data_IF_116648231288
#
_entry.id   IF_116648231288
#
_cell.length_a   1.000
_cell.length_b   1.000
_cell.length_c   1.000
_cell.angle_alpha   90.00
_cell.angle_beta   90.00
_cell.angle_gamma   90.00
#
_symmetry.space_group_name_H-M   'P 1'
#
loop_
_entity.id
_entity.type
_entity.pdbx_description
1 polymer ?
#
# COMPACT_ATOMS: atom_id res chain seq x y z
N UNK A 1 21.98 -5.58 7.81
CA UNK A 1 21.49 -4.73 6.33
C UNK A 1 21.53 -3.37 6.40
N UNK A 2 20.30 -3.11 6.78
CA UNK A 2 20.28 -1.04 7.10
C UNK A 2 21.16 -1.04 7.21
N UNK A 3 21.89 -1.49 8.50
CA UNK A 3 23.10 -0.42 9.24
C UNK A 3 24.38 -0.39 7.69
N UNK A 4 24.17 -1.19 7.40
CA UNK A 4 25.33 -1.55 6.05
C UNK A 4 24.79 -0.66 5.19
N UNK A 5 23.79 -0.42 4.93
CA UNK A 5 23.28 0.82 3.80
C UNK A 5 23.25 1.60 4.41
N UNK A 6 23.67 2.60 5.42
CA UNK A 6 23.89 3.62 6.44
C UNK A 6 23.06 4.09 6.83
N UNK A 7 21.90 3.28 7.45
CA UNK A 7 20.85 3.66 8.34
C UNK A 7 21.18 3.65 9.64
N UNK A 8 20.87 4.80 10.84
CA UNK A 8 21.05 4.67 12.06
C UNK A 8 20.28 3.29 13.12
N UNK A 9 20.95 3.05 14.38
CA UNK A 9 20.26 2.19 15.02
C UNK A 9 18.11 2.41 14.71
N UNK A 10 17.36 1.96 14.70
CA UNK A 10 15.90 1.73 15.06
C UNK A 10 15.96 1.94 16.74
N UNK A 11 14.92 2.50 17.43
CA UNK A 11 14.04 2.20 18.79
C UNK A 11 13.21 0.90 18.09
N UNK A 12 13.65 0.04 18.83
CA UNK A 12 12.87 -1.48 18.65
C UNK A 12 11.79 -1.71 19.78
N UNK A 13 10.76 -1.85 19.84
CA UNK A 13 9.57 -2.06 20.64
C UNK A 13 8.72 -3.41 20.34
N UNK A 14 8.29 -3.87 21.30
CA UNK A 14 7.58 -4.94 21.14
C UNK A 14 5.65 -4.23 21.50
N UNK A 15 5.20 -4.59 20.55
CA UNK A 15 3.48 -4.10 19.83
C UNK A 15 2.95 -5.23 20.93
N UNK A 16 3.34 -6.50 21.65
CA UNK A 16 2.53 -7.13 22.08
C UNK A 16 1.96 -8.17 21.39
N UNK A 17 1.83 -8.07 19.64
CA UNK A 17 1.94 -9.08 18.92
C UNK A 17 2.90 -8.83 17.65
N UNK A 18 4.14 -8.38 18.25
CA UNK A 18 5.29 -8.49 16.90
C UNK A 18 5.98 -7.08 17.08
N UNK A 19 6.93 -7.27 16.61
CA UNK A 19 7.77 -5.90 16.93
C UNK A 19 7.84 -4.60 15.64
N UNK A 20 8.28 -3.52 16.62
CA UNK A 20 8.05 -2.32 15.69
C UNK A 20 9.47 -2.13 16.02
N UNK A 21 10.19 -1.60 14.74
CA UNK A 21 11.24 -0.76 14.14
C UNK A 21 11.21 0.62 14.16
N UNK A 22 11.71 1.37 15.01
CA UNK A 22 11.01 3.16 14.26
C UNK A 22 12.58 3.62 14.02
N UNK A 23 12.37 4.40 12.68
CA UNK A 23 13.36 5.46 12.54
C UNK A 23 13.02 6.21 12.02
N UNK A 24 13.73 7.08 12.41
CA UNK A 24 13.78 8.91 12.02
C UNK A 24 13.97 8.98 10.66
N UNK A 25 12.68 10.05 10.00
CA UNK A 25 13.30 9.76 8.64
C UNK A 25 13.09 11.21 8.15
N UNK A 26 14.23 12.23 7.63
CA UNK A 26 13.57 13.41 6.93
C UNK A 26 13.42 13.58 5.51
N UNK A 27 11.32 13.80 5.73
CA UNK A 27 10.59 13.40 4.52
C UNK A 27 10.05 14.20 5.29
N UNK A 28 8.78 14.84 4.02
CA UNK A 28 7.91 15.55 3.82
C UNK A 28 6.64 14.69 3.41
N UNK A 29 5.25 14.96 4.35
CA UNK A 29 4.09 13.94 4.05
C UNK A 29 4.13 13.80 2.39
N UNK A 30 4.14 14.62 1.70
CA UNK A 30 4.04 13.96 -0.20
C UNK A 30 5.18 13.33 -0.60
N UNK A 31 6.17 12.64 0.56
CA UNK A 31 7.01 11.37 -0.20
C UNK A 31 6.25 10.31 0.73
N UNK A 32 5.32 10.19 1.23
CA UNK A 32 4.38 8.92 1.88
C UNK A 32 4.84 7.61 0.55
N UNK A 33 5.08 7.86 -0.78
CA UNK A 33 4.98 6.67 -1.52
C UNK A 33 6.29 6.49 -1.71
N UNK A 34 7.22 6.95 -0.81
CA UNK A 34 8.56 5.99 -0.87
C UNK A 34 8.63 5.76 0.28
N UNK A 35 7.98 5.67 1.55
CA UNK A 35 8.06 5.06 2.51
C UNK A 35 7.20 3.26 2.28
N UNK A 36 5.94 3.24 1.54
CA UNK A 36 5.51 2.52 0.68
C UNK A 36 6.37 1.59 0.10
N UNK A 37 7.21 2.39 -1.06
CA UNK A 37 8.22 1.67 -1.82
C UNK A 37 9.05 0.43 -1.17
N UNK A 38 9.73 1.48 -0.04
CA UNK A 38 10.38 0.44 0.90
C UNK A 38 10.29 -0.27 1.58
N UNK A 39 9.10 0.00 2.20
CA UNK A 39 8.00 -1.21 2.84
C UNK A 39 8.09 -2.62 2.39
N UNK A 40 7.88 -2.71 1.13
CA UNK A 40 7.68 -3.55 -0.07
C UNK A 40 9.28 -4.04 -0.53
N UNK A 41 10.20 -3.37 -0.41
CA UNK A 41 11.41 -3.60 -0.64
C UNK A 41 11.98 -4.23 0.57
N UNK A 42 11.36 -4.11 1.48
CA UNK A 42 12.05 -4.53 2.99
C UNK A 42 11.06 -6.15 3.67
N UNK A 43 9.65 -5.99 2.92
CA UNK A 43 9.20 -6.87 2.78
C UNK A 43 9.59 -8.54 2.05
N UNK A 44 10.16 -7.71 0.88
CA UNK A 44 10.59 -8.62 -0.17
C UNK A 44 12.35 -9.39 0.23
N UNK A 45 12.65 -8.89 1.22
CA UNK A 45 13.92 -8.89 1.59
C UNK A 45 14.09 -9.74 2.72
N UNK A 46 13.05 -9.92 3.63
CA UNK A 46 12.60 -10.17 5.36
C UNK A 46 12.08 -11.01 5.13
N UNK A 47 10.73 -11.25 4.66
CA UNK A 47 9.52 -12.02 4.96
C UNK A 47 10.30 -13.17 4.14
N UNK A 48 9.40 -13.55 5.45
CA UNK A 48 9.28 -15.34 5.06
C UNK A 48 8.32 -16.16 5.70
N UNK A 49 8.07 -17.88 6.21
CA UNK A 49 7.21 -18.29 6.36
C UNK A 49 7.61 -18.03 7.96
N UNK A 50 7.92 -17.39 9.08
CA UNK A 50 7.62 -16.88 10.44
C UNK A 50 7.66 -15.19 10.43
N UNK A 51 7.89 -14.61 9.60
CA UNK A 51 8.02 -13.35 9.57
C UNK A 51 7.73 -12.40 8.54
N UNK A 52 6.50 -11.70 8.84
CA UNK A 52 6.18 -10.77 7.91
C UNK A 52 6.46 -9.32 8.56
N UNK A 53 6.50 -8.69 7.61
CA UNK A 53 6.76 -7.22 7.04
C UNK A 53 5.19 -6.37 7.04
N UNK A 54 4.52 -5.67 7.73
CA UNK A 54 3.48 -4.89 7.47
C UNK A 54 3.75 -3.80 6.65
N UNK A 55 3.67 -4.15 5.16
CA UNK A 55 3.59 -2.93 4.43
C UNK A 55 2.30 -1.83 4.71
N UNK A 56 1.49 -2.03 4.95
CA UNK A 56 0.11 -1.21 5.66
C UNK A 56 0.43 0.16 6.00
N UNK A 57 1.86 0.29 7.09
CA UNK A 57 1.97 1.77 7.71
C UNK A 57 2.96 2.49 7.25
N UNK A 58 2.77 2.77 5.79
CA UNK A 58 3.53 3.83 4.79
C UNK A 58 2.55 5.24 5.64
N UNK A 59 1.44 5.53 5.80
CA UNK A 59 0.67 6.91 5.63
C UNK A 59 0.88 7.02 6.61
N UNK A 60 0.99 8.33 6.64
CA UNK A 60 1.08 9.48 7.51
C UNK A 60 0.40 9.68 8.61
N UNK A 61 -0.97 9.57 8.28
CA UNK A 61 -1.85 9.54 9.13
C UNK A 61 -2.39 8.22 10.03
N UNK A 62 -1.34 7.15 10.38
CA UNK A 62 -1.08 6.00 10.72
C UNK A 62 -0.64 6.26 12.05
N UNK A 63 -2.05 5.61 12.79
CA UNK A 63 -1.94 5.94 14.77
C UNK A 63 -1.55 4.64 14.96
N UNK A 64 -0.39 4.73 15.79
CA UNK A 64 0.10 3.72 16.71
C UNK A 64 0.16 3.84 18.04
N UNK A 65 -0.25 2.91 18.84
CA UNK A 65 0.18 2.46 20.40
C UNK A 65 0.82 3.28 21.27
N UNK A 66 0.38 3.71 22.73
CA UNK A 66 1.33 4.23 23.31
C UNK A 66 2.22 2.82 23.58
N UNK A 67 3.49 2.78 23.89
CA UNK A 67 4.06 1.96 24.24
C UNK A 67 4.13 1.83 26.17
N UNK A 68 3.89 0.88 26.71
CA UNK A 68 4.33 0.74 28.01
C UNK A 68 2.38 0.33 28.73
N UNK A 69 1.66 0.04 27.68
CA UNK A 69 0.20 -0.04 27.59
C UNK A 69 0.00 -1.52 27.48
N UNK A 70 -1.10 -1.85 27.90
CA UNK A 70 -1.55 -3.70 27.44
C UNK A 70 -2.19 -3.52 26.06
N UNK A 71 -1.93 -4.55 24.92
CA UNK A 71 -2.14 -4.43 23.86
C UNK A 71 -3.62 -5.82 23.83
N UNK A 72 -4.98 -4.90 23.95
CA UNK A 72 -6.52 -5.33 23.75
C UNK A 72 -6.85 -5.64 22.33
N UNK A 73 -5.95 -6.58 21.47
CA UNK A 73 -7.21 -6.91 20.17
C UNK A 73 -7.71 -8.07 20.67
N UNK A 74 -8.79 -8.48 20.39
CA UNK A 74 -9.81 -8.96 20.51
C UNK A 74 -10.07 -9.30 21.86
N UNK A 75 -10.31 -10.80 22.47
CA UNK A 75 -10.46 -11.35 23.71
C UNK A 75 -9.71 -11.98 24.21
N UNK A 76 -8.98 -11.85 25.10
CA UNK A 76 -7.57 -12.42 25.90
C UNK A 76 -8.41 -13.96 26.31
N UNK A 77 -7.21 -15.03 25.63
CA UNK A 77 -7.19 -16.41 25.79
C UNK A 77 -6.13 -17.11 26.40
N UNK A 78 -5.93 -18.03 27.28
CA UNK A 78 -4.72 -18.68 27.15
C UNK A 78 -3.88 -18.94 26.50
N UNK A 79 -4.16 -18.96 24.98
CA UNK A 79 -3.23 -19.26 23.73
C UNK A 79 -3.09 -17.75 23.35
N UNK A 80 -4.04 -17.11 23.32
CA UNK A 80 -3.91 -15.47 22.88
C UNK A 80 -3.83 -14.62 23.95
N UNK A 81 -2.88 -14.43 24.93
CA UNK A 81 -3.09 -13.68 25.98
C UNK A 81 -3.05 -12.02 26.03
N UNK A 82 -3.57 -11.19 26.20
CA UNK A 82 -3.33 -9.78 26.06
C UNK A 82 -1.84 -9.58 26.66
N UNK A 83 -0.46 -8.85 26.29
CA UNK A 83 0.29 -8.84 26.06
C UNK A 83 0.43 -6.93 26.65
N UNK A 84 1.90 -7.09 27.54
CA UNK A 84 1.76 -5.29 27.55
C UNK A 84 2.96 -5.00 26.21
N UNK A 85 2.95 -4.21 25.64
CA UNK A 85 3.82 -3.01 24.96
C UNK A 85 4.75 -2.79 25.54
N UNK A 86 6.26 -2.32 24.88
CA UNK A 86 7.51 -1.66 25.74
C UNK A 86 8.26 -1.54 24.95
N UNK A 87 8.91 -0.60 25.23
CA UNK A 87 10.67 -0.55 24.36
C UNK A 87 11.33 -1.52 25.30
N UNK A 88 11.82 -2.36 23.86
CA UNK A 88 12.71 -3.61 24.43
C UNK A 88 14.59 -2.87 23.93
N UNK A 89 14.69 -1.33 22.97
CA UNK A 89 16.08 -1.22 23.12
C UNK A 89 15.70 0.35 22.13
N UNK A 90 16.55 0.94 22.94
CA UNK A 90 16.18 2.56 22.51
C UNK A 90 18.27 2.82 22.33
N UNK A 91 18.36 3.59 21.27
CA UNK A 91 19.56 3.28 21.18
C UNK A 91 19.89 4.88 21.85
N UNK A 92 21.45 4.99 21.88
CA UNK A 92 22.00 6.32 23.11
C UNK A 92 21.76 7.59 21.89
N UNK A 93 21.72 7.33 20.72
CA UNK A 93 21.41 8.97 19.93
C UNK A 93 20.29 8.43 18.63
N UNK A 94 19.27 9.10 18.98
CA UNK A 94 17.83 8.87 17.55
C UNK A 94 18.49 9.88 16.60
N UNK A 95 19.19 9.37 15.58
CA UNK A 95 19.65 10.32 14.56
C UNK A 95 18.79 10.05 13.43
N UNK A 96 18.10 11.11 12.80
CA UNK A 96 17.56 11.56 11.23
C UNK A 96 18.17 10.61 10.00
N UNK A 97 16.97 9.79 9.76
CA UNK A 97 17.79 9.01 8.37
C UNK A 97 17.47 10.28 7.02
N UNK A 98 18.30 10.12 5.75
CA UNK A 98 18.24 10.71 4.86
C UNK A 98 17.23 10.18 3.80
N UNK A 99 16.12 10.70 3.35
CA UNK A 99 15.28 10.01 2.85
C UNK A 99 15.85 9.55 1.31
N UNK A 100 17.26 9.60 1.25
CA UNK A 100 18.10 9.12 -0.06
C UNK A 100 18.36 7.71 0.58
N UNK A 101 18.75 7.17 1.84
CA UNK A 101 18.72 5.93 2.63
C UNK A 101 17.53 5.42 1.70
N UNK A 102 15.82 5.24 2.12
CA UNK A 102 15.10 4.70 1.14
C UNK A 102 14.87 4.65 -0.28
N UNK A 103 15.28 5.78 -0.72
CA UNK A 103 15.59 5.76 -2.32
C UNK A 103 16.79 4.69 -2.95
N UNK A 104 17.73 4.75 -1.88
CA UNK A 104 18.84 3.36 -2.50
C UNK A 104 18.48 1.98 -2.15
N UNK A 105 17.52 2.03 -1.22
CA UNK A 105 16.74 0.53 -0.52
C UNK A 105 15.79 -0.49 -1.48
N UNK A 106 14.89 1.15 -2.29
CA UNK A 106 13.89 0.97 -3.26
C UNK A 106 14.14 0.38 -4.49
N UNK A 107 15.56 0.88 -4.43
CA UNK A 107 15.93 -0.13 -6.29
C UNK A 107 16.30 -1.31 -5.99
N UNK A 108 16.13 -2.27 -5.35
CA UNK A 108 15.98 -3.37 -5.31
C UNK A 108 14.76 -4.07 -5.51
N UNK A 109 13.80 -3.40 -5.59
CA UNK A 109 12.58 -4.01 -6.47
C UNK A 109 12.48 -3.50 -7.68
N UNK A 110 12.53 -4.89 -8.67
CA UNK A 110 12.72 -4.58 -9.49
C UNK A 110 11.68 -3.63 -10.65
N UNK A 111 12.03 -3.28 -11.78
CA UNK A 111 11.13 -2.11 -12.08
C UNK A 111 9.87 -3.18 -12.90
N UNK A 112 8.84 -2.30 -12.96
CA UNK A 112 7.71 -3.22 -13.89
C UNK A 112 8.06 -3.61 -15.02
N UNK A 113 7.95 -4.62 -16.26
CA UNK A 113 8.04 -4.70 -17.71
C UNK A 113 7.39 -3.26 -18.02
N UNK A 114 8.00 -2.58 -18.76
CA UNK A 114 7.74 -1.40 -20.09
C UNK A 114 6.87 -1.85 -20.67
N UNK A 115 5.30 -1.37 -20.45
CA UNK A 115 4.60 -1.82 -21.19
C UNK A 115 4.93 -1.92 -23.04
N UNK A 116 5.01 -2.59 -23.10
CA UNK A 116 5.11 -2.97 -24.97
C UNK A 116 4.46 -2.66 -25.77
N UNK A 117 4.15 -1.46 -25.72
CA UNK A 117 3.00 -0.69 -26.29
C UNK A 117 3.11 -1.82 -28.09
N UNK A 118 2.97 -2.63 -28.57
CA UNK A 118 2.97 -3.24 -30.06
C UNK A 118 1.96 -2.04 -30.74
N UNK A 119 3.05 -1.67 -31.63
CA UNK A 119 2.28 -0.35 -32.73
C UNK A 119 1.69 -2.09 -34.15
N UNK A 120 1.49 -3.19 -33.24
CA UNK A 120 1.10 -3.73 -34.63
C UNK A 120 -0.66 -2.91 -34.16
N UNK A 121 -1.08 -2.27 -35.84
CA UNK A 121 -2.43 -1.80 -35.75
C UNK A 121 -3.37 -1.89 -34.49
N UNK A 122 -3.65 -1.00 -33.72
CA UNK A 122 -4.93 -1.16 -32.96
C UNK A 122 -6.35 -1.04 -33.24
N UNK A 123 -6.77 -1.62 -34.31
CA UNK A 123 -7.85 -2.04 -34.68
C UNK A 123 -8.73 -0.94 -33.21
N UNK A 124 -9.02 0.50 -33.52
CA UNK A 124 -9.72 1.43 -32.79
C UNK A 124 -10.88 0.27 -32.24
N UNK A 125 -10.64 0.31 -31.05
CA UNK A 125 -11.76 -0.30 -30.50
C UNK A 125 -13.26 0.28 -30.57
N UNK A 126 -14.43 -0.37 -32.13
CA UNK A 126 -15.45 0.14 -31.65
C UNK A 126 -16.57 0.33 -30.67
N UNK A 127 -16.57 0.94 -29.71
CA UNK A 127 -17.15 0.87 -28.74
C UNK A 127 -18.80 0.76 -29.03
N UNK A 128 -19.07 1.75 -30.07
CA UNK A 128 -20.48 1.46 -30.69
C UNK A 128 -20.76 0.08 -31.45
N UNK A 129 -20.29 -0.12 -31.58
CA UNK A 129 -19.95 -1.77 -32.27
C UNK A 129 -20.34 -2.58 -31.40
N UNK A 130 -19.12 -2.38 -30.43
CA UNK A 130 -19.51 -3.86 -28.97
C UNK A 130 -20.47 -3.36 -28.29
N UNK A 131 -21.21 -2.38 -28.12
CA UNK A 131 -22.58 -2.33 -27.47
C UNK A 131 -23.84 -2.82 -28.04
N UNK A 132 -24.07 -2.57 -29.86
CA UNK A 132 -24.92 -3.03 -30.90
C UNK A 132 -24.47 -4.55 -30.80
N UNK A 133 -23.32 -5.05 -30.87
CA UNK A 133 -23.14 -6.93 -31.23
C UNK A 133 -23.61 -7.71 -30.18
N UNK A 134 -22.97 -7.39 -28.51
CA UNK A 134 -23.63 -7.24 -27.44
C UNK A 134 -25.06 -7.29 -27.17
N UNK A 135 -26.06 -6.74 -27.60
CA UNK A 135 -27.23 -6.34 -27.32
C UNK A 135 -26.92 -5.69 -25.90
N UNK A 136 -26.42 -4.34 -25.55
CA UNK A 136 -25.87 -3.64 -24.48
C UNK A 136 -27.02 -2.49 -24.67
N UNK A 137 -27.90 -2.49 -23.42
CA UNK A 137 -28.63 -1.15 -23.46
C UNK A 137 -28.26 0.08 -23.07
N UNK A 138 -28.45 1.52 -23.83
CA UNK A 138 -27.37 2.23 -23.16
C UNK A 138 -28.66 3.67 -22.96
N UNK A 139 -28.43 3.86 -21.54
CA UNK A 139 -29.87 4.46 -20.42
C UNK A 139 -29.29 6.27 -21.39
N UNK A 140 -28.33 6.97 -21.03
CA UNK A 140 -28.20 7.91 -21.65
C UNK A 140 -26.26 8.29 -22.05
N UNK A 141 -25.92 8.87 -23.05
CA UNK A 141 -24.70 9.63 -23.17
C UNK A 141 -24.64 10.95 -22.94
N UNK A 142 -23.22 11.43 -22.31
CA UNK A 142 -22.77 12.64 -22.08
C UNK A 142 -21.43 13.01 -22.17
N UNK A 143 -21.06 13.82 -22.40
CA UNK A 143 -20.00 14.71 -23.01
C UNK A 143 -19.36 15.24 -22.14
N UNK A 144 -18.00 15.32 -21.25
CA UNK A 144 -17.82 16.10 -20.34
C UNK A 144 -15.76 16.05 -20.02
N UNK A 145 -15.52 17.73 -20.39
CA UNK A 145 -14.03 17.48 -20.65
C UNK A 145 -13.46 16.90 -21.69
N UNK A 146 -14.26 16.59 -23.05
CA UNK A 146 -13.76 15.97 -24.18
C UNK A 146 -13.60 13.80 -24.06
N UNK A 147 -14.22 13.79 -22.99
CA UNK A 147 -14.82 12.20 -22.66
C UNK A 147 -16.26 11.94 -23.04
N UNK A 148 -16.18 10.91 -23.94
CA UNK A 148 -17.55 10.58 -23.95
C UNK A 148 -17.63 9.84 -23.08
N UNK A 149 -19.05 9.68 -22.15
CA UNK A 149 -19.09 8.71 -21.05
C UNK A 149 -20.60 8.00 -21.74
N UNK A 150 -20.69 6.96 -21.61
CA UNK A 150 -22.24 6.49 -21.63
C UNK A 150 -22.51 5.60 -20.55
N UNK A 151 -23.55 5.58 -20.08
CA UNK A 151 -23.97 4.81 -18.97
C UNK A 151 -25.45 3.80 -19.39
N UNK A 152 -25.09 2.62 -18.97
CA UNK A 152 -25.73 1.88 -19.68
C UNK A 152 -26.97 1.79 -18.51
N UNK A 153 -28.40 0.79 -19.41
CA UNK A 153 -29.19 0.54 -18.14
C UNK A 153 -28.85 -0.28 -16.64
N UNK A 154 -28.06 -1.40 -17.18
CA UNK A 154 -27.55 -2.21 -16.28
C UNK A 154 -26.24 -2.61 -16.15
N UNK A 155 -25.85 -3.24 -15.42
CA UNK A 155 -24.37 -3.77 -15.43
C UNK A 155 -24.31 -4.58 -16.40
N UNK A 156 -23.56 -5.12 -17.58
CA UNK A 156 -23.46 -6.66 -18.35
C UNK A 156 -22.78 -7.28 -17.57
N UNK A 157 -22.06 -7.10 -16.42
CA UNK A 157 -21.45 -8.09 -15.60
C UNK A 157 -22.15 -8.71 -14.32
N UNK A 158 -23.38 -7.83 -13.82
CA UNK A 158 -23.34 -7.90 -12.67
C UNK A 158 -25.08 -7.54 -12.74
N UNK A 159 -26.21 -8.34 -12.77
CA UNK A 159 -27.48 -7.70 -12.73
C UNK A 159 -27.87 -7.12 -11.95
N UNK A 160 -27.15 -6.94 -10.08
CA UNK A 160 -27.47 -6.07 -9.40
C UNK A 160 -27.03 -4.82 -9.24
N UNK A 161 -26.34 -4.44 -10.19
CA UNK A 161 -25.80 -3.29 -10.18
C UNK A 161 -26.88 -2.12 -11.39
N UNK A 162 -27.70 -1.92 -10.63
CA UNK A 162 -28.34 -0.75 -11.64
C UNK A 162 -27.96 0.77 -11.59
N UNK A 163 -27.84 1.24 -12.49
CA UNK A 163 -27.36 2.63 -12.54
C UNK A 163 -28.53 3.41 -11.63
N UNK A 164 -27.45 4.73 -10.48
CA UNK A 164 -28.01 4.98 -9.97
C UNK A 164 -28.94 5.80 -10.28
N UNK A 165 -30.20 5.89 -9.59
CA UNK A 165 -31.17 6.65 -9.69
C UNK A 165 -30.86 8.33 -9.75
N UNK A 166 -30.75 8.99 -10.73
CA UNK A 166 -30.32 10.17 -11.30
C UNK A 166 -31.23 11.16 -10.09
#
# INVERSE_FOLDING_TARGET
>A
YLRQEGFSDPVVCDSGNGYHLLYSVDMIVEDAEYTKKFLQAIDMLFSDADVKIDTAVFNPSRITKVYGTIARKGASTMERPHRASGFVYIPEEIRTNSIHLLKKVIKIIPEPPKPVYRNDRVETFDIDKFIADNGIRVKYETNSGGVRKIVLEECPFDPSHKAPDS
#
